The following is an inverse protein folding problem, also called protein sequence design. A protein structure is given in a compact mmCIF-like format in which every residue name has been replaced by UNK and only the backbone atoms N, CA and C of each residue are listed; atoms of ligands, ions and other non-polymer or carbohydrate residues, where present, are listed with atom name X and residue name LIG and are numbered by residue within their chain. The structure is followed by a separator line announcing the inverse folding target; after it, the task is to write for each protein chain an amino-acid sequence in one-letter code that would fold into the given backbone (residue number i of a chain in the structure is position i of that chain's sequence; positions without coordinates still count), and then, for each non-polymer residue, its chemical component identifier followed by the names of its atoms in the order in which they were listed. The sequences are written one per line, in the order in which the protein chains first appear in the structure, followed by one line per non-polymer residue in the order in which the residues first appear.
data_IF_926541799191
#
_entry.id   IF_926541799191
#
_cell.length_a   1.000
_cell.length_b   1.000
_cell.length_c   1.000
_cell.angle_alpha   90.00
_cell.angle_beta   90.00
_cell.angle_gamma   90.00
#
_symmetry.space_group_name_H-M   'P 1'
#
loop_
_entity.id
_entity.type
_entity.pdbx_description
1 polymer ?
#
# COMPACT_ATOMS: atom_id res chain seq x y z
N UNK A 1 14.47 -17.12 13.06
CA UNK A 1 14.07 -15.79 13.46
C UNK A 1 13.26 -15.47 12.24
N UNK A 2 12.27 -15.35 12.20
CA UNK A 2 10.76 -15.23 11.67
C UNK A 2 11.14 -13.19 11.70
N UNK A 3 11.40 -12.82 10.26
CA UNK A 3 11.83 -11.54 10.11
C UNK A 3 10.59 -10.74 9.54
N UNK A 4 9.68 -9.72 9.78
CA UNK A 4 9.34 -9.45 9.46
C UNK A 4 9.04 -9.33 7.92
N UNK A 5 8.25 -9.15 7.21
CA UNK A 5 8.37 -8.92 5.69
C UNK A 5 7.97 -7.50 5.54
N UNK A 6 7.60 -7.07 6.23
CA UNK A 6 6.51 -5.57 6.08
C UNK A 6 8.04 -4.13 6.75
N UNK A 7 8.86 -4.25 5.78
CA UNK A 7 9.90 -2.82 6.05
C UNK A 7 9.02 -1.53 6.13
N UNK A 8 9.41 -0.63 7.07
CA UNK A 8 8.87 0.62 7.44
C UNK A 8 9.76 1.17 6.94
N UNK A 9 9.45 1.87 5.58
CA UNK A 9 10.52 2.80 5.26
C UNK A 9 9.87 3.66 3.96
N UNK A 10 9.02 4.37 3.71
CA UNK A 10 7.64 3.95 3.31
C UNK A 10 7.33 5.68 2.30
N UNK A 11 8.09 6.77 2.41
CA UNK A 11 8.04 7.37 1.35
C UNK A 11 8.96 7.76 0.30
N UNK A 12 9.99 6.90 0.67
CA UNK A 12 11.18 6.55 -0.53
C UNK A 12 11.28 5.50 -1.25
N UNK A 13 11.03 5.07 -1.98
CA UNK A 13 10.86 4.52 -2.98
C UNK A 13 9.41 3.89 -3.42
N UNK A 14 8.66 4.67 -3.97
CA UNK A 14 7.41 4.81 -4.93
C UNK A 14 7.88 5.17 -6.30
N UNK A 15 7.37 4.32 -7.37
CA UNK A 15 7.37 5.21 -8.41
C UNK A 15 5.63 5.23 -9.35
N UNK A 16 5.24 6.16 -9.93
CA UNK A 16 4.14 6.38 -10.19
C UNK A 16 3.77 6.53 -12.09
N UNK A 17 2.67 5.90 -12.11
CA UNK A 17 2.73 5.49 -13.72
C UNK A 17 0.53 6.21 -13.73
N UNK A 18 0.75 7.42 -14.55
CA UNK A 18 -0.41 7.92 -15.08
C UNK A 18 -0.79 7.01 -16.16
N UNK A 19 -2.36 6.63 -16.08
CA UNK A 19 -2.53 5.63 -17.36
C UNK A 19 -4.60 5.74 -17.89
N UNK A 20 -4.79 5.39 -18.99
CA UNK A 20 -6.44 5.44 -19.34
C UNK A 20 -6.63 3.87 -19.53
N UNK A 21 -7.40 3.16 -18.64
CA UNK A 21 -7.96 1.88 -18.98
C UNK A 21 -9.24 2.13 -19.53
N UNK A 22 -9.53 1.46 -20.51
CA UNK A 22 -10.97 1.88 -20.87
C UNK A 22 -11.51 2.78 -20.64
N UNK A 23 -10.91 3.96 -21.13
CA UNK A 23 -11.38 5.61 -21.06
C UNK A 23 -11.62 6.21 -19.03
N UNK A 24 -11.38 5.01 -18.31
CA UNK A 24 -10.44 5.69 -16.99
C UNK A 24 -9.36 5.79 -16.74
N UNK A 25 -9.56 7.37 -16.11
CA UNK A 25 -7.87 7.73 -15.34
C UNK A 25 -7.57 6.89 -14.21
N UNK A 26 -6.40 6.47 -14.09
CA UNK A 26 -5.78 5.46 -13.40
C UNK A 26 -4.53 6.12 -13.27
N UNK A 27 -3.99 5.41 -11.81
CA UNK A 27 -2.64 5.55 -11.70
C UNK A 27 -2.35 4.52 -10.56
N UNK A 28 -0.88 4.21 -11.16
CA UNK A 28 0.00 3.09 -10.45
C UNK A 28 0.92 3.36 -9.59
N UNK A 29 1.27 2.86 -8.94
CA UNK A 29 2.25 2.45 -7.87
C UNK A 29 2.98 1.93 -7.54
N UNK A 30 4.19 1.82 -8.05
CA UNK A 30 5.50 0.71 -8.10
C UNK A 30 6.20 0.52 -7.10
N UNK A 31 6.51 -0.05 -6.16
CA UNK A 31 7.57 0.34 -5.09
C UNK A 31 7.33 -1.24 -4.29
N UNK A 32 8.55 -1.18 -3.26
CA UNK A 32 9.14 -2.56 -2.46
C UNK A 32 8.41 -4.07 -2.71
N UNK A 33 8.12 -4.32 -4.01
CA UNK A 33 8.44 -5.38 -4.86
C UNK A 33 6.61 -5.37 -5.25
N UNK A 34 6.21 -4.78 -5.15
CA UNK A 34 4.58 -4.68 -5.22
C UNK A 34 3.98 -3.05 -6.09
N UNK A 35 2.87 -3.75 -7.27
CA UNK A 35 2.23 -2.72 -8.17
C UNK A 35 0.75 -2.64 -7.35
N UNK A 36 0.34 -1.58 -7.63
CA UNK A 36 -1.34 -1.09 -6.88
C UNK A 36 -1.60 -0.31 -7.78
N UNK A 37 -3.09 -0.31 -8.04
CA UNK A 37 -3.61 0.76 -9.00
C UNK A 37 -5.12 1.30 -8.10
N UNK A 38 -5.27 2.33 -8.56
CA UNK A 38 -6.43 3.37 -8.40
C UNK A 38 -7.29 4.05 -9.60
N UNK A 39 -8.15 4.27 -9.44
CA UNK A 39 -8.79 4.96 -10.56
C UNK A 39 -9.01 6.85 -9.51
N UNK A 40 -8.26 7.28 -10.48
CA UNK A 40 -8.66 9.20 -10.45
C UNK A 40 -10.03 9.49 -9.39
N UNK A 41 -10.29 9.83 -8.56
CA UNK A 41 -11.91 10.35 -8.68
C UNK A 41 -12.12 12.00 -8.93
N UNK A 42 -13.18 12.33 -9.35
CA UNK A 42 -13.54 13.36 -10.09
C UNK A 42 -13.01 14.20 -8.82
N UNK A 43 -12.28 14.94 -9.31
CA UNK A 43 -12.06 16.22 -8.74
C UNK A 43 -10.91 15.94 -8.15
N UNK A 44 -10.12 14.95 -8.00
CA UNK A 44 -9.38 14.57 -7.38
C UNK A 44 -7.96 14.88 -8.56
N UNK A 45 -6.67 15.83 -8.11
CA UNK A 45 -5.61 15.83 -8.74
C UNK A 45 -4.77 13.82 -8.86
N UNK A 46 -4.04 14.39 -9.75
CA UNK A 46 -3.07 12.93 -9.73
C UNK A 46 -2.18 12.65 -8.39
N UNK A 47 -1.73 13.55 -8.16
CA UNK A 47 -0.83 13.29 -6.89
C UNK A 47 -1.75 12.94 -5.32
N UNK A 48 -2.96 13.66 -5.00
CA UNK A 48 -4.02 13.42 -4.24
C UNK A 48 -4.68 12.15 -4.03
N UNK A 49 -4.59 11.55 -5.53
CA UNK A 49 -4.67 9.95 -5.66
C UNK A 49 -3.41 8.75 -5.38
N UNK A 50 -2.62 9.52 -5.67
CA UNK A 50 -1.32 9.01 -6.03
C UNK A 50 -0.76 8.42 -3.83
N UNK A 51 -0.95 9.82 -3.53
CA UNK A 51 -1.45 9.79 -2.18
C UNK A 51 -2.50 9.26 -1.05
N UNK A 52 -3.59 9.46 -1.64
CA UNK A 52 -4.56 8.04 -1.19
C UNK A 52 -4.23 6.44 -1.68
N UNK A 53 -3.78 6.63 -2.47
CA UNK A 53 -3.22 4.79 -3.54
C UNK A 53 -2.16 4.55 -2.20
N UNK A 54 -1.29 5.60 -1.92
CA UNK A 54 -0.01 4.43 -1.11
C UNK A 54 -0.65 4.42 0.44
N UNK A 55 -1.54 5.63 0.92
CA UNK A 55 -2.01 5.94 2.36
C UNK A 55 -2.90 4.32 2.60
N UNK A 56 -3.34 3.92 1.84
CA UNK A 56 -4.28 3.00 1.78
C UNK A 56 -3.61 1.95 1.64
N UNK A 57 -2.40 1.46 0.95
CA UNK A 57 -1.89 0.08 1.12
C UNK A 57 -0.95 0.18 2.28
N UNK A 58 -0.21 1.14 3.30
CA UNK A 58 0.33 1.45 4.18
C UNK A 58 -0.89 1.06 5.75
N UNK A 59 -2.03 1.45 4.95
CA UNK A 59 -3.38 0.99 6.30
C UNK A 59 -3.25 -0.54 6.14
N UNK A 60 -3.37 -0.94 5.56
CA UNK A 60 -3.52 -2.58 5.03
C UNK A 60 -2.20 -2.98 5.83
N UNK A 61 -1.49 -2.81 5.24
CA UNK A 61 0.29 -3.45 5.92
C UNK A 61 0.11 -3.21 7.39
N UNK A 62 -0.05 -1.72 7.58
CA UNK A 62 -0.38 -1.66 9.39
C UNK A 62 -0.82 -2.80 10.28
N UNK A 63 -1.81 -3.17 9.70
CA UNK A 63 -3.41 -3.98 10.19
C UNK A 63 -3.40 -5.35 9.65
N UNK A 64 -2.42 -6.18 8.62
CA UNK A 64 -1.63 -7.19 8.74
C UNK A 64 -0.45 -7.12 10.02
N UNK A 65 0.17 -6.45 9.73
CA UNK A 65 1.21 -6.30 10.81
C UNK A 65 1.08 -6.43 12.81
N UNK A 66 0.11 -6.29 12.83
CA UNK A 66 -0.78 -6.18 13.90
C UNK A 66 -1.53 -7.43 14.09
N UNK A 67 -2.45 -7.87 13.47
CA UNK A 67 -2.85 -9.00 13.62
C UNK A 67 -1.65 -10.48 13.60
N UNK A 68 -0.89 -9.87 12.71
CA UNK A 68 0.21 -11.28 12.96
C UNK A 68 1.01 -10.89 14.43
N UNK A 69 1.22 -9.83 14.98
CA UNK A 69 1.96 -9.78 16.16
C UNK A 69 0.90 -10.38 17.09
N UNK A 70 -0.41 -10.32 17.25
CA UNK A 70 -1.24 -10.97 17.69
C UNK A 70 -1.74 -12.29 17.71
N UNK A 71 -1.65 -12.65 16.78
CA UNK A 71 -1.45 -14.41 16.32
C UNK A 71 -0.20 -15.09 16.91
N UNK A 72 0.71 -14.36 16.80
CA UNK A 72 2.50 -14.77 17.30
C UNK A 72 2.18 -14.57 19.01
N UNK A 73 1.75 -13.55 19.49
CA UNK A 73 1.35 -13.54 20.89
C UNK A 73 0.41 -14.73 21.34
N UNK A 74 -0.48 -15.04 20.79
CA UNK A 74 -0.99 -15.61 21.30
C UNK A 74 -1.24 -17.70 21.01
N UNK A 75 0.29 -17.96 20.10
CA UNK A 75 0.65 -18.99 19.85
C UNK A 75 1.69 -19.30 21.57
N UNK A 76 2.57 -18.06 21.75
CA UNK A 76 3.38 -18.20 22.94
C UNK A 76 3.03 -18.88 24.29
N UNK A 77 1.55 -18.03 24.51
CA UNK A 77 0.84 -18.19 25.78
C UNK A 77 -0.06 -19.68 25.52
N UNK A 78 0.06 -20.45 24.70
CA UNK A 78 -0.65 -21.61 24.62
C UNK A 78 0.73 -22.79 24.99
#
# INVERSE_FOLDING_TARGET
MYRNPFYLGWNKGWSFLFFLEGGTPKIEAKGFGISITTKVEKGESLLESADRLVSKEQRIRKSRYYSWIRSVNEKTIN
#
